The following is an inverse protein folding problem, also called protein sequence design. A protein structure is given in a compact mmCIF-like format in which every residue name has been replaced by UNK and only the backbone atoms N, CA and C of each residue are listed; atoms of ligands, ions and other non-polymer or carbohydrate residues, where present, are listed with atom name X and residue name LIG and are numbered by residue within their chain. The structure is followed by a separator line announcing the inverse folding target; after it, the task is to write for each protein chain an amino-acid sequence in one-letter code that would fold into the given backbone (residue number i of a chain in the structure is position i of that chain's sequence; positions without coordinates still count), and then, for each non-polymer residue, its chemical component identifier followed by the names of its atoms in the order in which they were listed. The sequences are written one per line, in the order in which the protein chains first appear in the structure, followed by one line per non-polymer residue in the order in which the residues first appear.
data_IF_427585161867
#
_entry.id   IF_427585161867
#
_cell.length_a   1.000
_cell.length_b   1.000
_cell.length_c   1.000
_cell.angle_alpha   90.00
_cell.angle_beta   90.00
_cell.angle_gamma   90.00
#
_symmetry.space_group_name_H-M   'P 1'
#
loop_
_entity.id
_entity.type
_entity.pdbx_description
1 polymer ?
#
# COMPACT_ATOMS: atom_id res chain seq x y z
N UNK A 1 -4.52 -5.10 -27.34
CA UNK A 1 -4.90 -3.86 -27.00
C UNK A 1 -5.74 -4.12 -25.91
N UNK A 2 -5.42 -3.08 -24.89
CA UNK A 2 -6.11 -3.57 -23.43
C UNK A 2 -7.52 -2.47 -23.22
N UNK A 3 -8.35 -3.52 -22.86
CA UNK A 3 -9.42 -2.84 -22.63
C UNK A 3 -9.32 -2.07 -21.33
N UNK A 4 -9.88 -0.64 -21.43
CA UNK A 4 -10.02 0.52 -20.51
C UNK A 4 -10.66 -0.22 -18.89
N UNK A 5 -11.46 -0.77 -19.09
CA UNK A 5 -12.63 -1.95 -18.10
C UNK A 5 -11.70 -2.66 -17.53
N UNK A 6 -11.08 -3.44 -17.97
CA UNK A 6 -9.81 -4.42 -17.47
C UNK A 6 -8.79 -3.79 -16.84
N UNK A 7 -8.46 -2.94 -17.29
CA UNK A 7 -7.41 -2.25 -16.71
C UNK A 7 -7.42 -1.26 -16.17
N UNK A 8 -8.84 -1.07 -15.37
CA UNK A 8 -9.05 -0.23 -14.20
C UNK A 8 -9.48 -1.60 -13.28
N UNK A 9 -9.77 -2.33 -13.41
CA UNK A 9 -10.26 -3.78 -12.21
C UNK A 9 -9.14 -4.23 -12.55
N UNK A 10 -7.96 -3.90 -12.78
CA UNK A 10 -6.72 -4.88 -12.28
C UNK A 10 -6.22 -3.78 -11.30
N UNK A 11 -5.97 -2.33 -11.75
CA UNK A 11 -5.63 -1.66 -10.69
C UNK A 11 -6.32 -1.70 -9.62
N UNK A 12 -7.56 -1.51 -9.38
CA UNK A 12 -8.65 -1.75 -8.12
C UNK A 12 -8.50 -3.04 -7.42
N UNK A 13 -7.94 -3.89 -8.14
CA UNK A 13 -7.46 -5.12 -7.36
C UNK A 13 -6.24 -4.71 -6.80
N UNK A 14 -5.12 -4.64 -7.47
CA UNK A 14 -3.66 -4.29 -6.72
C UNK A 14 -4.00 -2.67 -5.87
N UNK A 15 -4.83 -1.81 -6.02
CA UNK A 15 -4.77 -1.07 -4.73
C UNK A 15 -5.56 -1.85 -3.56
N UNK A 16 -6.46 -2.89 -3.65
CA UNK A 16 -6.45 -3.25 -2.29
C UNK A 16 -6.18 -4.06 -2.08
N UNK A 17 -4.96 -4.96 -2.19
CA UNK A 17 -3.96 -5.69 -2.04
C UNK A 17 -3.10 -4.88 -1.08
N UNK A 18 -2.62 -3.07 -1.71
CA UNK A 18 -1.44 -2.84 -1.20
C UNK A 18 -2.32 -1.90 0.35
N UNK A 19 -3.69 -1.54 0.22
CA UNK A 19 -4.09 -1.02 1.18
C UNK A 19 -4.14 -1.90 2.36
N UNK A 20 -4.54 -3.26 2.18
CA UNK A 20 -4.19 -4.40 2.92
C UNK A 20 -3.23 -4.12 3.60
N UNK A 21 -2.12 -4.46 3.16
CA UNK A 21 -0.64 -3.69 3.77
C UNK A 21 -0.18 -3.17 4.32
N UNK A 22 -0.86 -1.52 3.82
CA UNK A 22 -0.24 -0.74 4.89
C UNK A 22 -1.18 -0.71 6.37
N UNK A 23 -2.66 -1.11 5.69
CA UNK A 23 -3.53 -1.20 7.18
C UNK A 23 -2.81 -2.31 8.02
N UNK A 24 -2.20 -3.39 7.48
CA UNK A 24 -1.38 -4.63 8.66
C UNK A 24 0.26 -3.72 8.98
N UNK A 25 0.57 -3.07 7.96
CA UNK A 25 1.62 -2.55 8.56
C UNK A 25 1.67 -1.60 9.74
N UNK A 26 0.61 -0.16 9.48
CA UNK A 26 0.22 0.91 10.43
C UNK A 26 -0.02 -0.26 11.86
N UNK A 27 -1.60 -1.27 11.98
CA UNK A 27 -1.47 -1.47 12.83
C UNK A 27 -0.90 -2.09 13.52
N UNK A 28 0.44 -3.06 12.76
CA UNK A 28 1.69 -3.55 13.67
C UNK A 28 2.87 -2.27 14.29
N UNK A 29 2.93 -1.50 13.49
CA UNK A 29 3.69 -0.01 14.38
C UNK A 29 3.03 0.69 15.31
N UNK A 30 1.71 0.75 15.51
CA UNK A 30 0.85 1.05 16.59
C UNK A 30 0.71 -0.02 17.24
N UNK A 31 1.50 -0.93 17.47
CA UNK A 31 1.16 -1.97 18.75
C UNK A 31 2.26 -1.65 19.32
N UNK A 32 2.64 -1.45 20.46
CA UNK A 32 3.69 -1.18 21.52
C UNK A 32 4.38 -2.35 22.00
N UNK A 33 3.19 -3.48 22.16
CA UNK A 33 4.52 -4.91 22.09
C UNK A 33 5.03 -5.68 21.04
N UNK A 34 4.70 -4.64 19.94
CA UNK A 34 5.73 -4.97 18.60
C UNK A 34 6.55 -3.92 18.52
N UNK A 35 6.83 -2.93 19.11
CA UNK A 35 7.71 -1.51 18.71
C UNK A 35 8.37 -1.86 20.19
N UNK A 36 8.10 -2.24 20.92
CA UNK A 36 8.98 -2.42 22.35
C UNK A 36 9.83 -3.24 22.65
N UNK A 37 9.59 -4.77 21.65
CA UNK A 37 10.13 -5.87 21.73
C UNK A 37 11.17 -6.53 21.01
N UNK A 38 10.79 -5.92 19.43
CA UNK A 38 11.21 -6.11 18.38
C UNK A 38 12.63 -5.61 17.92
N UNK A 39 13.71 -5.63 17.76
CA UNK A 39 15.05 -4.79 17.69
C UNK A 39 14.43 -3.81 16.64
N UNK A 40 15.59 -2.54 16.97
CA UNK A 40 15.21 -1.09 16.40
C UNK A 40 15.15 -1.17 14.74
N UNK A 41 16.35 -2.05 14.35
CA UNK A 41 16.40 -2.66 12.78
C UNK A 41 14.93 -3.22 11.67
N UNK A 42 14.72 -3.91 12.78
CA UNK A 42 13.50 -4.55 12.10
C UNK A 42 12.25 -3.56 12.22
N UNK A 43 11.97 -3.16 13.57
CA UNK A 43 11.30 -1.78 13.40
C UNK A 43 11.11 -0.12 12.29
N UNK A 44 12.69 0.11 11.92
CA UNK A 44 13.01 0.54 10.48
C UNK A 44 12.74 0.26 9.54
N UNK A 45 13.11 -1.13 9.14
CA UNK A 45 12.23 -1.73 7.90
C UNK A 45 11.11 -1.93 7.68
N UNK A 46 9.99 -2.07 8.90
CA UNK A 46 8.58 -2.00 9.05
C UNK A 46 8.16 -0.59 8.69
N UNK A 47 8.71 0.38 8.88
CA UNK A 47 8.53 1.86 8.56
C UNK A 47 8.42 1.87 7.36
N UNK A 48 9.89 1.54 6.52
CA UNK A 48 10.11 1.51 5.34
C UNK A 48 9.50 1.01 4.50
N UNK A 49 8.71 -0.44 4.84
CA UNK A 49 7.73 -0.57 4.13
C UNK A 49 6.68 -0.20 3.76
N UNK A 50 6.24 0.28 5.29
CA UNK A 50 4.82 1.30 5.12
C UNK A 50 4.89 2.36 4.06
N UNK A 51 6.15 3.08 4.11
CA UNK A 51 6.78 4.25 3.46
C UNK A 51 6.45 3.57 1.76
N UNK A 52 6.80 2.90 1.68
CA UNK A 52 6.93 2.04 0.37
C UNK A 52 5.56 2.04 -0.25
N UNK A 53 4.97 1.27 0.76
CA UNK A 53 3.23 0.89 0.05
C UNK A 53 2.41 1.98 0.05
N UNK A 54 3.00 3.28 0.78
CA UNK A 54 1.74 4.35 0.82
C UNK A 54 2.10 5.08 -0.32
N UNK A 55 3.21 4.95 -1.03
CA UNK A 55 4.07 5.47 -2.39
C UNK A 55 3.18 4.99 -3.60
N UNK A 56 3.21 3.43 -3.53
CA UNK A 56 3.21 2.73 -4.59
C UNK A 56 0.94 2.60 -4.85
N UNK A 57 0.44 2.84 -3.60
CA UNK A 57 -0.56 3.28 -3.19
C UNK A 57 -1.24 4.37 -3.95
N UNK A 58 -0.48 5.43 -3.86
CA UNK A 58 -0.78 7.09 -4.43
C UNK A 58 -0.60 7.26 -5.81
N UNK A 59 0.34 6.36 -6.46
CA UNK A 59 0.80 6.15 -7.72
C UNK A 59 -0.83 5.27 -8.36
N UNK A 60 -1.06 4.36 -8.01
CA UNK A 60 -2.38 3.53 -8.71
C UNK A 60 -3.22 4.35 -8.33
N UNK A 61 -3.64 4.64 -7.48
CA UNK A 61 -4.94 6.36 -7.66
C UNK A 61 -5.08 6.58 -8.20
N UNK A 62 -3.68 7.42 -8.77
CA UNK A 62 -3.47 8.93 -9.38
C UNK A 62 -3.42 8.27 -11.16
N UNK A 63 -3.34 6.55 -10.73
CA UNK A 63 -3.00 6.33 -12.25
C UNK A 63 -4.71 5.68 -12.78
N UNK A 64 -5.66 5.02 -11.58
CA UNK A 64 -6.61 4.46 -11.60
C UNK A 64 -7.99 6.24 -11.85
N UNK A 65 -7.30 6.85 -11.10
CA UNK A 65 -8.48 8.58 -11.28
C UNK A 65 -8.00 8.68 -12.65
N UNK A 66 -7.44 8.81 -13.40
CA UNK A 66 -6.73 9.48 -14.79
C UNK A 66 -7.15 8.40 -15.83
N UNK A 67 -7.39 7.15 -15.61
CA UNK A 67 -8.18 6.57 -16.57
C UNK A 67 -9.36 6.64 -16.29
N UNK A 68 -10.07 6.92 -15.19
CA UNK A 68 -11.72 7.01 -14.64
C UNK A 68 -12.39 8.48 -15.37
N UNK A 69 -11.37 9.36 -15.49
CA UNK A 69 -11.47 10.92 -15.63
C UNK A 69 -11.39 11.10 -17.38
N UNK A 70 -11.17 10.13 -18.29
CA UNK A 70 -10.34 10.21 -19.43
C UNK A 70 -11.66 9.40 -20.47
#
# INVERSE_FOLDING_TARGET
MVDKAEEIARLEQQLGKIAAEIKRGAAKLANDGFTGRAPAAVVAKERSKLVAHEADRDELAARLAHLRGA
#
